data_IF_340691541416
#
_entry.id   IF_340691541416
#
_cell.length_a   1.000
_cell.length_b   1.000
_cell.length_c   1.000
_cell.angle_alpha   90.00
_cell.angle_beta   90.00
_cell.angle_gamma   90.00
#
_symmetry.space_group_name_H-M   'P 1'
#
loop_
_entity.id
_entity.type
_entity.pdbx_description
1 polymer ?
#
# COMPACT_ATOMS: atom_id res chain seq x y z
N UNK A 1 20.04 -32.48 -31.07
CA UNK A 1 19.46 -31.14 -31.47
C UNK A 1 20.18 -29.99 -30.48
N UNK A 2 21.17 -29.37 -30.35
CA UNK A 2 22.03 -28.35 -29.55
C UNK A 2 20.78 -27.58 -28.66
N UNK A 3 21.75 -27.83 -27.29
CA UNK A 3 20.71 -27.15 -26.12
C UNK A 3 20.94 -25.89 -26.49
N UNK A 4 20.00 -24.61 -25.97
CA UNK A 4 19.74 -23.87 -26.29
C UNK A 4 21.37 -22.69 -25.47
N UNK A 5 21.65 -21.53 -26.18
CA UNK A 5 22.65 -21.02 -25.85
C UNK A 5 21.87 -20.36 -24.29
N UNK A 6 22.45 -20.47 -22.89
CA UNK A 6 22.19 -19.53 -21.73
C UNK A 6 21.86 -18.19 -22.39
N UNK A 7 20.72 -17.62 -21.93
CA UNK A 7 20.19 -16.12 -21.99
C UNK A 7 21.00 -15.40 -20.81
N UNK A 8 21.81 -14.16 -21.37
CA UNK A 8 22.72 -13.83 -20.86
C UNK A 8 21.66 -12.69 -19.84
N UNK A 9 21.61 -13.39 -18.17
CA UNK A 9 21.03 -12.30 -17.43
C UNK A 9 21.36 -10.83 -17.36
N UNK A 10 20.30 -10.10 -17.17
CA UNK A 10 19.88 -8.63 -17.01
C UNK A 10 20.69 -7.94 -15.94
N UNK A 11 21.60 -6.90 -16.13
CA UNK A 11 22.31 -5.90 -15.01
C UNK A 11 21.56 -6.14 -13.86
N UNK A 12 20.29 -6.54 -13.77
CA UNK A 12 19.25 -6.12 -11.92
C UNK A 12 19.47 -7.83 -11.81
N UNK A 13 19.36 -8.95 -12.89
CA UNK A 13 19.35 -10.35 -12.60
C UNK A 13 20.67 -10.82 -11.65
N UNK A 14 21.83 -9.94 -12.06
CA UNK A 14 23.06 -10.14 -11.48
C UNK A 14 23.24 -9.48 -10.20
N UNK A 15 22.69 -7.88 -10.12
CA UNK A 15 22.60 -7.29 -8.49
C UNK A 15 21.41 -7.95 -7.49
N UNK A 16 20.53 -8.50 -7.84
CA UNK A 16 19.40 -8.98 -7.39
C UNK A 16 19.95 -10.55 -6.45
N UNK A 17 20.78 -11.34 -7.61
CA UNK A 17 21.29 -12.72 -6.51
C UNK A 17 22.61 -12.07 -5.72
N UNK A 18 23.37 -11.06 -5.52
CA UNK A 18 24.40 -10.36 -4.87
C UNK A 18 23.06 -9.85 -3.44
N UNK A 19 22.14 -9.47 -3.06
CA UNK A 19 21.45 -8.49 -2.61
C UNK A 19 20.26 -9.58 -2.19
N UNK A 20 20.00 -10.80 -2.61
CA UNK A 20 18.80 -11.69 -2.26
C UNK A 20 19.26 -12.16 -0.44
N UNK A 21 17.90 -11.56 0.01
CA UNK A 21 18.02 -12.12 1.56
C UNK A 21 17.77 -13.45 1.76
N UNK A 22 18.41 -14.13 2.91
CA UNK A 22 17.77 -15.79 3.29
C UNK A 22 16.81 -15.48 3.25
N UNK A 23 16.06 -16.91 2.96
CA UNK A 23 14.70 -17.31 2.50
C UNK A 23 14.05 -16.53 4.64
N UNK A 24 12.98 -15.58 4.25
CA UNK A 24 12.21 -15.26 5.31
C UNK A 24 10.72 -15.42 5.06
N UNK A 25 9.48 -16.35 5.69
CA UNK A 25 8.73 -16.54 5.52
C UNK A 25 7.84 -15.07 5.78
N UNK A 26 7.94 -14.58 4.63
CA UNK A 26 7.47 -12.67 4.46
C UNK A 26 6.24 -12.89 3.82
N UNK A 27 5.83 -13.49 3.33
CA UNK A 27 4.41 -13.54 2.29
C UNK A 27 3.57 -14.80 3.05
N UNK A 28 2.31 -14.36 2.85
CA UNK A 28 1.29 -15.06 3.00
C UNK A 28 -0.25 -14.90 1.77
N UNK A 29 -0.64 -15.87 1.64
CA UNK A 29 -2.21 -15.97 0.88
C UNK A 29 -3.27 -15.32 1.39
N UNK A 30 -3.74 -14.57 1.28
CA UNK A 30 -4.84 -14.14 1.89
C UNK A 30 -5.90 -14.61 1.43
N UNK A 31 -6.35 -14.50 -0.13
CA UNK A 31 -7.44 -14.91 -0.53
C UNK A 31 -6.68 -15.56 -2.03
N UNK A 32 -7.19 -16.32 -2.83
CA UNK A 32 -6.84 -16.75 -4.24
C UNK A 32 -6.36 -15.98 -4.91
N UNK A 33 -5.17 -15.82 -5.00
CA UNK A 33 -4.34 -14.78 -6.00
C UNK A 33 -4.01 -13.24 -5.35
N UNK A 34 -4.00 -12.73 -4.09
CA UNK A 34 -3.76 -11.53 -3.49
C UNK A 34 -2.65 -12.62 -1.86
N UNK A 35 -1.85 -11.72 -2.22
CA UNK A 35 -0.23 -11.99 -1.46
C UNK A 35 -0.23 -10.83 -0.65
N UNK A 36 -0.27 -11.17 0.98
CA UNK A 36 0.08 -9.92 1.56
C UNK A 36 1.57 -9.88 1.53
N UNK A 37 2.75 -8.80 2.21
CA UNK A 37 4.12 -9.53 2.07
C UNK A 37 4.11 -8.48 3.22
N UNK A 38 5.53 -8.79 4.11
CA UNK A 38 5.84 -7.90 5.37
C UNK A 38 7.37 -7.46 4.57
N UNK A 39 6.77 -6.06 4.34
CA UNK A 39 8.03 -4.84 4.34
C UNK A 39 8.83 -4.48 5.51
N UNK A 40 9.26 -3.56 5.48
CA UNK A 40 9.98 -2.56 6.85
C UNK A 40 8.70 -1.37 6.77
N UNK A 41 8.04 -1.79 8.13
CA UNK A 41 7.04 -0.60 8.24
C UNK A 41 5.84 -0.74 8.36
N UNK A 42 5.60 -1.63 6.96
CA UNK A 42 4.32 -1.89 6.73
C UNK A 42 3.82 -3.41 5.86
N UNK A 43 2.75 -3.47 5.48
CA UNK A 43 2.71 -4.66 4.41
C UNK A 43 2.27 -4.13 3.39
N UNK A 44 2.96 -4.75 2.12
CA UNK A 44 2.76 -4.67 0.49
C UNK A 44 1.50 -5.53 0.43
N UNK A 45 0.85 -5.72 -1.07
CA UNK A 45 0.28 -7.12 -1.44
C UNK A 45 0.69 -7.25 -2.78
N UNK A 46 0.66 -8.48 -3.67
CA UNK A 46 0.59 -8.78 -4.44
C UNK A 46 -0.31 -9.21 -5.06
N UNK A 47 -0.65 -8.43 -5.91
CA UNK A 47 -2.04 -8.85 -6.71
C UNK A 47 -1.65 -9.42 -7.97
N UNK A 48 -1.80 -11.09 -7.95
CA UNK A 48 -1.51 -12.28 -8.80
C UNK A 48 -2.69 -11.87 -9.84
N UNK A 49 -2.69 -11.36 -11.29
CA UNK A 49 -4.10 -11.77 -12.32
C UNK A 49 -3.21 -12.39 -13.15
N UNK A 50 -3.21 -13.52 -14.02
CA UNK A 50 -2.79 -14.13 -15.20
C UNK A 50 -0.98 -14.28 -14.89
N UNK A 51 -0.62 -13.65 -15.87
CA UNK A 51 1.21 -13.22 -16.03
C UNK A 51 1.18 -12.29 -15.41
N UNK A 52 0.55 -10.90 -14.83
CA UNK A 52 0.65 -9.84 -13.95
C UNK A 52 0.76 -9.52 -12.75
N UNK A 53 1.48 -9.45 -12.37
CA UNK A 53 0.89 -8.74 -10.27
C UNK A 53 1.62 -6.99 -10.39
N UNK A 54 0.12 -6.83 -9.98
CA UNK A 54 -0.05 -5.44 -9.78
C UNK A 54 0.33 -5.65 -7.76
N UNK A 55 1.86 -4.93 -7.65
CA UNK A 55 2.51 -4.34 -6.29
C UNK A 55 1.52 -3.30 -5.67
N UNK A 56 1.13 -3.81 -4.58
CA UNK A 56 -0.07 -2.29 -3.75
C UNK A 56 0.70 -2.02 -2.37
N UNK A 57 1.73 -0.41 -2.67
CA UNK A 57 2.72 -0.18 -1.08
C UNK A 57 3.99 -0.81 -1.57
N UNK A 58 5.48 -0.25 -1.17
CA UNK A 58 6.53 -0.71 -1.34
C UNK A 58 7.51 -0.70 -0.06
N UNK A 59 6.61 -0.17 1.20
CA UNK A 59 7.88 -0.44 2.46
C UNK A 59 8.62 0.80 2.50
N UNK A 60 9.06 0.96 3.84
CA UNK A 60 10.28 1.61 4.29
C UNK A 60 11.48 1.32 2.84
N UNK A 61 12.04 2.24 3.00
CA UNK A 61 13.57 1.73 2.26
C UNK A 61 14.62 0.57 2.48
N UNK A 62 14.86 -0.43 1.60
CA UNK A 62 15.47 -1.46 1.41
C UNK A 62 14.32 -2.49 1.71
N UNK A 63 12.92 -2.29 1.71
CA UNK A 63 12.00 -3.13 1.39
C UNK A 63 12.12 -3.94 0.12
N UNK A 64 12.41 -3.31 -1.17
CA UNK A 64 12.29 -3.94 -2.66
C UNK A 64 13.04 -5.43 -2.47
N UNK A 65 13.96 -5.96 -1.78
CA UNK A 65 14.74 -7.40 -1.81
C UNK A 65 13.53 -8.34 -0.90
N UNK A 66 12.75 -7.63 -0.11
CA UNK A 66 11.89 -8.76 0.27
C UNK A 66 10.79 -8.79 -0.29
N UNK A 67 10.42 -8.04 -1.18
CA UNK A 67 8.99 -7.86 -1.88
C UNK A 67 9.22 -8.65 -3.53
N UNK A 68 10.88 -8.63 -4.15
CA UNK A 68 10.79 -9.45 -4.85
C UNK A 68 11.25 -10.75 -4.89
N UNK A 69 11.35 -11.20 -2.94
CA UNK A 69 12.07 -12.40 -2.81
C UNK A 69 10.51 -13.07 -2.58
N UNK A 70 9.35 -12.50 -2.10
CA UNK A 70 8.09 -12.87 -1.82
C UNK A 70 7.36 -13.14 -3.50
N UNK A 71 7.72 -12.47 -4.03
CA UNK A 71 7.29 -13.15 -5.77
C UNK A 71 8.17 -14.10 -6.43
N UNK A 72 9.01 -14.69 -5.69
CA UNK A 72 9.82 -15.74 -6.28
C UNK A 72 9.29 -16.72 -5.45
N UNK A 73 8.77 -16.62 -4.12
CA UNK A 73 8.72 -18.02 -3.15
C UNK A 73 7.38 -18.32 -3.68
N UNK A 74 6.54 -17.17 -4.47
CA UNK A 74 4.93 -17.31 -4.84
C UNK A 74 5.08 -18.33 -5.99
N UNK A 75 6.48 -18.40 -6.20
CA UNK A 75 6.72 -18.85 -8.16
C UNK A 75 6.97 -18.09 -9.31
N UNK A 76 6.86 -16.89 -9.50
CA UNK A 76 6.71 -15.52 -9.82
C UNK A 76 8.03 -15.27 -10.66
N UNK A 77 8.18 -14.84 -11.37
CA UNK A 77 8.94 -13.96 -11.66
C UNK A 77 8.95 -12.07 -11.08
N UNK A 78 9.92 -11.44 -10.70
CA UNK A 78 10.19 -9.89 -10.15
C UNK A 78 9.54 -9.33 -11.62
N UNK A 79 10.05 -9.68 -12.76
CA UNK A 79 9.33 -9.04 -14.14
C UNK A 79 7.61 -9.07 -13.93
N UNK A 80 7.46 -9.69 -13.49
CA UNK A 80 5.81 -9.62 -13.16
C UNK A 80 5.33 -8.67 -12.92
N UNK A 81 6.02 -7.93 -12.02
CA UNK A 81 5.37 -6.79 -11.52
C UNK A 81 5.11 -5.88 -12.53
N UNK A 82 4.07 -5.44 -13.01
CA UNK A 82 3.73 -4.47 -14.02
C UNK A 82 3.39 -3.12 -13.76
N UNK A 83 2.78 -3.22 -12.49
CA UNK A 83 2.15 -2.15 -11.98
C UNK A 83 2.59 -1.90 -10.18
N UNK A 84 3.10 -0.83 -9.95
CA UNK A 84 3.02 -0.49 -8.55
C UNK A 84 1.82 0.81 -8.33
N UNK A 85 0.75 0.41 -7.53
CA UNK A 85 -0.18 1.25 -7.16
C UNK A 85 0.72 1.73 -5.24
N UNK A 86 0.59 2.92 -5.29
CA UNK A 86 0.93 3.81 -4.04
C UNK A 86 -0.18 4.16 -3.15
N UNK A 87 -0.71 3.53 -1.99
CA UNK A 87 -1.70 4.22 -1.30
C UNK A 87 -1.80 5.65 -0.89
N UNK A 88 -0.83 5.66 -0.37
CA UNK A 88 -0.26 7.11 0.31
C UNK A 88 1.56 7.44 0.17
N UNK A 89 1.41 8.90 0.19
CA UNK A 89 3.02 8.77 0.13
C UNK A 89 3.34 8.80 1.40
N UNK A 90 2.91 8.36 2.62
CA UNK A 90 3.90 8.24 3.85
C UNK A 90 5.44 7.23 3.65
N UNK A 91 6.27 7.29 4.16
CA UNK A 91 7.41 6.59 4.29
C UNK A 91 7.56 5.22 4.09
N UNK A 92 6.71 4.86 5.05
CA UNK A 92 6.57 3.34 4.91
C UNK A 92 6.00 2.28 4.08
N UNK A 93 5.42 3.59 2.73
CA UNK A 93 4.33 3.06 2.36
C UNK A 93 5.38 3.04 0.49
N UNK A 94 5.69 4.71 0.67
CA UNK A 94 6.19 4.93 -0.87
C UNK A 94 7.89 4.76 -0.42
N UNK A 95 8.51 4.14 0.62
CA UNK A 95 9.93 4.65 0.81
C UNK A 95 10.85 3.60 -0.14
N UNK A 96 10.06 2.37 -0.45
CA UNK A 96 11.11 1.51 -1.40
C UNK A 96 11.00 1.77 -3.24
N UNK A 97 9.59 2.42 -3.02
CA UNK A 97 9.78 2.84 -5.08
C UNK A 97 10.29 3.45 -5.36
N UNK A 98 11.36 4.29 -4.94
CA UNK A 98 12.54 4.40 -6.27
C UNK A 98 13.28 3.34 -6.65
N UNK A 99 13.86 2.34 -5.27
CA UNK A 99 14.55 1.15 -5.33
C UNK A 99 13.85 0.02 -6.40
N UNK A 100 12.58 -0.15 -6.52
CA UNK A 100 11.73 -1.08 -7.35
C UNK A 100 11.94 -0.31 -9.02
N UNK A 101 12.03 0.81 -8.91
CA UNK A 101 12.02 1.38 -10.38
C UNK A 101 12.87 1.27 -11.14
N UNK A 102 14.43 1.22 -10.35
CA UNK A 102 15.68 1.04 -10.92
C UNK A 102 15.84 -0.89 -11.13
N UNK A 103 14.77 -1.43 -10.49
CA UNK A 103 15.03 -2.76 -10.87
C UNK A 103 13.98 -3.21 -11.82
N UNK A 104 12.90 -2.83 -11.99
CA UNK A 104 11.37 -3.15 -12.84
C UNK A 104 11.31 -2.15 -13.66
N UNK A 105 10.64 -2.88 -14.80
CA UNK A 105 10.22 -1.99 -15.81
C UNK A 105 8.70 -1.26 -15.83
N UNK A 106 7.97 -1.53 -14.41
CA UNK A 106 6.78 -1.35 -13.85
C UNK A 106 6.28 0.03 -14.10
N UNK A 107 4.63 0.79 -13.64
CA UNK A 107 4.23 1.78 -14.12
C UNK A 107 3.93 1.64 -12.67
N UNK A 108 4.23 2.80 -12.12
CA UNK A 108 3.50 3.42 -10.39
C UNK A 108 2.32 4.53 -11.06
N UNK A 109 1.32 3.94 -10.14
CA UNK A 109 0.25 4.91 -10.24
C UNK A 109 0.32 5.78 -8.79
N UNK A 110 -0.20 6.93 -8.85
CA UNK A 110 -0.59 7.77 -7.50
C UNK A 110 -1.32 8.00 -7.37
N UNK A 111 -2.23 8.50 -6.33
CA UNK A 111 -3.11 9.69 -6.35
C UNK A 111 -2.51 11.04 -6.50
N UNK A 112 -3.63 11.82 -7.20
CA UNK A 112 -2.93 13.42 -7.89
C UNK A 112 -2.68 14.25 -6.75
N UNK A 113 -3.20 13.80 -5.60
CA UNK A 113 -2.60 14.65 -4.26
C UNK A 113 -1.58 14.51 -3.64
N UNK A 114 -1.26 13.19 -3.54
CA UNK A 114 -0.04 12.82 -3.19
C UNK A 114 0.89 12.85 -4.19
N UNK A 115 0.51 12.32 -5.64
CA UNK A 115 2.01 12.29 -6.42
C UNK A 115 3.05 13.52 -6.45
N UNK A 116 2.54 14.56 -6.41
CA UNK A 116 3.57 16.23 -5.91
C UNK A 116 4.73 15.77 -4.75
N UNK A 117 4.30 15.07 -3.75
CA UNK A 117 5.40 14.65 -2.63
C UNK A 117 6.14 13.22 -3.50
N UNK A 118 5.52 12.62 -3.94
CA UNK A 118 6.27 11.39 -4.46
C UNK A 118 7.09 11.74 -5.89
N UNK A 119 7.05 12.51 -6.65
CA UNK A 119 7.77 13.00 -7.56
C UNK A 119 8.82 14.36 -7.46
N UNK A 120 8.86 14.40 -6.21
CA UNK A 120 9.47 16.18 -5.37
C UNK A 120 10.86 15.58 -4.97
N UNK A 121 11.70 16.13 -6.05
CA UNK A 121 13.16 15.95 -4.81
C UNK A 121 13.17 16.70 -3.63
N UNK A 122 12.07 17.46 -2.93
CA UNK A 122 12.28 17.83 -1.40
C UNK A 122 12.00 16.31 -0.68
N UNK A 123 12.45 16.69 0.32
CA UNK A 123 11.93 15.47 1.19
C UNK A 123 10.26 15.42 1.57
N UNK A 124 9.86 14.44 1.76
CA UNK A 124 8.98 13.56 2.12
C UNK A 124 7.92 14.91 3.02
N UNK A 125 7.35 15.52 3.37
CA UNK A 125 6.04 15.59 4.42
C UNK A 125 6.15 14.82 5.44
N UNK A 126 6.87 15.82 6.97
CA UNK A 126 6.60 15.14 8.14
C UNK A 126 5.42 14.76 8.52
N UNK A 127 5.42 13.34 8.67
CA UNK A 127 4.21 12.71 9.19
C UNK A 127 3.32 12.70 10.60
N UNK A 128 4.22 13.73 10.70
CA UNK A 128 3.99 14.01 12.85
C UNK A 128 3.23 14.91 12.85
N UNK A 129 1.69 15.07 13.42
CA UNK A 129 0.64 16.21 13.61
C UNK A 129 1.43 17.00 14.55
N UNK A 130 1.93 16.48 15.82
CA UNK A 130 2.12 17.03 17.49
C UNK A 130 3.91 17.32 16.60
N UNK A 131 4.14 19.19 17.16
CA UNK A 131 4.96 19.94 16.80
C UNK A 131 6.31 19.06 17.13
N UNK A 132 6.57 18.39 18.96
CA UNK A 132 7.68 18.21 19.47
C UNK A 132 7.67 17.03 18.85
N UNK A 133 7.35 15.52 18.15
CA UNK A 133 7.31 14.44 17.81
C UNK A 133 8.01 14.87 16.44
N UNK A 134 7.55 15.84 15.98
CA UNK A 134 7.93 16.17 14.56
C UNK A 134 9.26 16.47 14.39
N UNK A 135 9.33 17.45 15.22
CA UNK A 135 10.89 17.90 15.54
C UNK A 135 11.81 17.13 16.22
N UNK A 136 11.56 15.82 16.63
CA UNK A 136 12.68 14.96 17.84
C UNK A 136 12.72 13.86 16.16
N UNK A 137 11.82 13.85 15.36
CA UNK A 137 11.83 12.43 14.42
C UNK A 137 12.54 12.79 13.06
N UNK A 138 12.76 14.57 12.77
CA UNK A 138 13.24 14.92 11.71
C UNK A 138 14.15 14.68 11.06
N UNK A 139 15.40 14.48 11.81
CA UNK A 139 16.62 14.00 11.79
C UNK A 139 16.37 12.19 11.25
N UNK A 140 15.57 11.97 11.76
CA UNK A 140 15.22 10.19 11.16
C UNK A 140 14.49 10.43 9.94
N UNK A 141 13.89 10.89 9.37
CA UNK A 141 12.44 10.74 8.55
C UNK A 141 13.81 11.03 7.26
N UNK A 142 14.50 12.71 7.38
CA UNK A 142 15.45 13.35 6.30
C UNK A 142 16.66 12.48 6.40
N UNK A 143 17.09 11.41 7.14
CA UNK A 143 17.98 10.57 6.61
C UNK A 143 17.71 9.56 6.29
N UNK A 144 16.51 8.77 6.20
CA UNK A 144 15.46 7.77 5.46
C UNK A 144 14.63 8.00 4.07
N UNK A 145 14.58 9.10 3.86
CA UNK A 145 13.89 10.09 2.59
C UNK A 145 14.27 9.06 1.37
N UNK A 146 13.54 8.48 0.87
CA UNK A 146 13.67 7.97 -1.00
C UNK A 146 14.37 8.12 -1.69
N UNK A 147 13.60 9.51 -1.37
CA UNK A 147 14.18 11.00 -2.90
C UNK A 147 12.59 10.83 -3.57
N UNK A 148 12.90 11.35 -4.72
CA UNK A 148 11.72 11.48 -5.78
C UNK A 148 11.81 10.11 -6.34
N UNK A 149 10.84 9.54 -6.65
CA UNK A 149 9.66 8.43 -7.96
C UNK A 149 9.43 9.02 -8.83
N UNK A 150 9.44 8.36 -10.22
CA UNK A 150 8.46 8.84 -11.34
C UNK A 150 6.92 8.21 -10.69
N UNK A 151 5.70 9.01 -11.14
CA UNK A 151 4.39 9.01 -11.34
C UNK A 151 3.71 8.30 -12.71
N UNK A 152 3.77 7.36 -12.98
CA UNK A 152 3.35 7.30 -14.60
C UNK A 152 1.44 7.63 -15.07
N UNK A 153 0.94 7.49 -13.51
CA UNK A 153 -0.77 7.67 -14.04
C UNK A 153 -1.31 8.34 -12.53
N UNK A 154 -1.58 9.30 -12.97
CA UNK A 154 -2.30 9.60 -11.64
C UNK A 154 -3.55 9.29 -11.65
N UNK A 155 -3.91 8.69 -9.81
CA UNK A 155 -5.07 8.08 -9.98
C UNK A 155 -5.95 9.20 -9.38
N UNK A 156 -7.42 8.68 -9.95
CA UNK A 156 -8.82 9.50 -9.42
C UNK A 156 -9.68 8.37 -8.78
N UNK A 157 -10.90 8.95 -7.97
CA UNK A 157 -11.90 8.34 -7.75
C UNK A 157 -12.64 7.30 -8.52
N UNK A 158 -12.95 6.80 -8.40
CA UNK A 158 -13.46 5.61 -9.35
C UNK A 158 -12.80 4.95 -10.88
N UNK A 159 -11.62 4.92 -10.65
CA UNK A 159 -10.46 4.74 -12.03
C UNK A 159 -10.36 3.40 -11.70
N UNK A 160 -10.66 2.66 -12.60
CA UNK A 160 -10.73 1.14 -12.55
C UNK A 160 -9.15 0.51 -13.18
N UNK A 161 -8.29 0.00 -12.49
CA UNK A 161 -7.13 -0.92 -12.99
C UNK A 161 -7.84 -2.63 -12.94
N UNK A 162 -7.14 -3.14 -14.38
CA UNK A 162 -7.33 -4.63 -14.69
C UNK A 162 -6.33 -5.01 -13.49
N UNK A 163 -7.08 -6.01 -12.46
CA UNK A 163 -6.30 -6.58 -11.40
C UNK A 163 -7.54 -7.33 -10.73
N UNK A 164 -7.31 -8.80 -10.91
CA UNK A 164 -8.50 -9.61 -10.25
C UNK A 164 -10.01 -9.78 -10.69
N UNK A 165 -10.07 -9.37 -12.08
CA UNK A 165 -11.56 -8.94 -12.39
C UNK A 165 -11.93 -7.33 -12.25
N UNK A 166 -10.99 -6.64 -12.01
CA UNK A 166 -11.12 -5.36 -11.66
C UNK A 166 -11.02 -4.58 -10.26
N UNK A 167 -10.10 -3.57 -10.14
CA UNK A 167 -9.45 -2.93 -9.18
C UNK A 167 -10.27 -1.86 -8.90
N UNK A 168 -10.70 -1.26 -7.97
CA UNK A 168 -11.59 0.52 -8.18
C UNK A 168 -10.95 1.16 -7.34
N UNK A 169 -9.94 2.30 -7.26
CA UNK A 169 -10.01 3.56 -6.76
C UNK A 169 -10.62 3.90 -5.88
N UNK A 170 -10.73 4.05 -4.51
CA UNK A 170 -11.34 4.67 -3.56
C UNK A 170 -10.74 5.69 -3.19
N UNK A 171 -11.07 6.95 -3.36
CA UNK A 171 -10.20 8.30 -2.93
C UNK A 171 -10.45 8.13 -1.22
N UNK A 172 -9.92 8.17 -0.16
CA UNK A 172 -10.34 8.01 1.58
C UNK A 172 -9.59 8.69 1.94
N UNK A 173 -9.59 10.34 1.74
CA UNK A 173 -8.23 11.17 1.81
C UNK A 173 -8.51 11.58 3.72
N UNK A 174 -7.66 12.35 4.13
CA UNK A 174 -7.46 12.53 5.55
C UNK A 174 -6.67 11.84 6.35
N UNK A 175 -6.18 11.12 5.73
CA UNK A 175 -4.64 10.84 6.38
C UNK A 175 -3.72 10.68 5.74
N UNK A 176 -3.60 10.94 4.55
CA UNK A 176 -3.20 12.13 3.78
C UNK A 176 -4.21 12.66 3.06
N UNK A 177 -4.09 13.93 2.17
CA UNK A 177 -5.13 14.33 1.31
C UNK A 177 -4.95 13.34 -0.12
N UNK A 178 -4.36 12.50 -0.38
CA UNK A 178 -4.45 11.69 -1.35
C UNK A 178 -4.45 10.35 -1.46
N UNK A 179 -4.92 9.41 0.22
CA UNK A 179 -5.22 8.21 0.65
C UNK A 179 -6.18 7.78 -0.19
N UNK A 180 -5.88 6.46 -0.61
CA UNK A 180 -6.80 5.52 -1.67
C UNK A 180 -6.97 4.39 -0.71
N UNK A 181 -7.88 3.98 -1.02
CA UNK A 181 -8.50 2.55 -0.64
C UNK A 181 -8.55 1.71 -1.77
N UNK A 182 -8.66 0.13 -2.19
CA UNK A 182 -8.84 -0.28 -3.42
C UNK A 182 -9.97 -1.52 -3.20
N UNK A 183 -11.06 -1.21 -4.12
CA UNK A 183 -11.92 -1.89 -3.72
C UNK A 183 -11.84 -3.27 -5.12
N UNK A 184 -12.09 -4.46 -4.64
CA UNK A 184 -12.19 -5.57 -5.36
C UNK A 184 -13.74 -6.20 -5.64
N UNK A 185 -14.76 -5.21 -5.95
CA UNK A 185 -15.79 -5.78 -5.99
C UNK A 185 -16.26 -7.23 -6.45
N UNK A 186 -15.43 -7.82 -7.47
CA UNK A 186 -15.75 -9.33 -8.19
C UNK A 186 -14.70 -10.26 -7.35
N UNK A 187 -14.31 -9.96 -5.77
CA UNK A 187 -13.74 -10.35 -5.21
C UNK A 187 -14.02 -10.27 -3.55
N UNK A 188 -14.98 -9.28 -3.26
CA UNK A 188 -15.56 -8.90 -2.44
C UNK A 188 -14.59 -8.79 -1.28
N UNK A 189 -13.99 -7.74 -1.52
CA UNK A 189 -12.64 -7.34 -1.19
C UNK A 189 -12.39 -5.95 -1.23
N UNK A 190 -11.51 -5.38 0.31
CA UNK A 190 -11.12 -3.74 0.26
C UNK A 190 -10.26 -4.10 1.19
N UNK A 191 -9.05 -3.38 0.27
CA UNK A 191 -7.78 -2.97 1.19
C UNK A 191 -7.85 -1.35 1.20
N UNK A 192 -7.56 -0.90 2.49
CA UNK A 192 -8.02 0.60 3.50
C UNK A 192 -6.55 1.24 3.16
N UNK A 193 -5.33 0.76 2.87
CA UNK A 193 -3.94 1.40 3.17
C UNK A 193 -4.43 1.83 4.59
N UNK A 194 -4.35 2.99 4.81
CA UNK A 194 -4.24 3.53 6.62
C UNK A 194 -5.70 4.61 6.65
N UNK A 195 -6.60 4.21 6.44
CA UNK A 195 -7.87 5.06 6.13
C UNK A 195 -8.23 4.19 7.45
N UNK A 196 -8.23 3.26 7.99
CA UNK A 196 -8.45 2.64 9.09
C UNK A 196 -7.33 1.37 9.67
N UNK A 197 -7.27 1.23 11.20
CA UNK A 197 -6.94 0.63 12.08
C UNK A 197 -7.81 -0.75 12.68
N UNK A 198 -7.04 -2.09 12.87
CA UNK A 198 -7.65 -2.66 13.32
C UNK A 198 -6.47 -3.24 14.80
N UNK A 199 -7.01 -2.97 15.90
CA UNK A 199 -6.36 -3.32 17.00
C UNK A 199 -7.29 -3.26 18.24
N UNK A 200 -6.74 -4.63 19.02
CA UNK A 200 -7.58 -5.20 20.17
C UNK A 200 -8.91 -5.55 19.81
N UNK A 201 -8.88 -6.13 18.73
CA UNK A 201 -10.19 -7.06 17.72
C UNK A 201 -11.19 -5.83 17.39
N UNK A 202 -10.68 -4.64 17.58
CA UNK A 202 -11.65 -3.10 17.35
C UNK A 202 -11.22 -2.71 15.82
N UNK A 203 -11.74 -2.26 15.04
CA UNK A 203 -11.77 -0.94 13.83
C UNK A 203 -11.65 0.41 14.61
N UNK A 204 -11.06 1.20 14.40
CA UNK A 204 -10.54 2.35 15.10
C UNK A 204 -10.44 3.34 14.00
N UNK A 205 -10.77 5.01 13.79
CA UNK A 205 -10.37 5.90 12.77
C UNK A 205 -8.42 5.61 13.05
N UNK A 206 -7.99 6.21 12.19
CA UNK A 206 -6.12 6.34 12.19
C UNK A 206 -5.45 7.04 12.89
N UNK A 207 -4.43 6.77 13.30
CA UNK A 207 -3.43 7.62 14.19
C UNK A 207 -3.72 8.93 14.41
N UNK A 208 -3.81 9.77 15.26
CA UNK A 208 -4.16 10.88 15.31
C UNK A 208 -2.69 11.88 14.93
N UNK A 209 -1.65 10.89 15.58
CA UNK A 209 -0.29 11.62 15.44
C UNK A 209 0.17 11.64 13.78
N UNK A 210 -0.41 10.63 12.42
CA UNK A 210 0.03 10.69 11.83
C UNK A 210 -1.09 11.09 10.47
N UNK A 211 -2.42 11.19 10.71
CA UNK A 211 -3.52 11.50 10.47
C UNK A 211 -3.37 13.30 9.71
N UNK A 212 -3.25 14.03 9.14
CA UNK A 212 -3.77 15.32 8.38
C UNK A 212 -4.70 16.14 8.77
N UNK A 213 -6.05 15.20 8.59
CA UNK A 213 -7.44 15.53 9.08
C UNK A 213 -8.48 14.66 9.11
N UNK A 214 -8.79 14.53 10.52
CA UNK A 214 -9.44 13.56 10.94
C UNK A 214 -10.75 13.54 10.92
N UNK A 215 -11.75 14.70 10.74
CA UNK A 215 -12.92 15.12 10.13
C UNK A 215 -13.38 14.16 8.64
N UNK A 216 -12.16 14.73 7.75
CA UNK A 216 -11.97 14.12 6.56
C UNK A 216 -12.15 12.38 6.76
N UNK A 217 -10.70 12.23 7.19
CA UNK A 217 -10.62 10.43 7.14
C UNK A 217 -11.68 9.86 8.14
N UNK A 218 -12.43 10.43 9.39
CA UNK A 218 -14.24 10.06 9.18
C UNK A 218 -15.12 10.02 8.56
N UNK A 219 -15.26 10.86 7.34
CA UNK A 219 -16.01 10.60 6.00
C UNK A 219 -15.60 9.74 5.35
N UNK A 220 -14.21 9.38 5.11
CA UNK A 220 -14.11 8.57 4.66
C UNK A 220 -13.96 6.97 4.64
N UNK A 221 -14.45 7.19 6.20
CA UNK A 221 -14.61 5.60 7.09
C UNK A 221 -16.07 5.14 6.13
N UNK A 222 -16.94 6.62 6.49
CA UNK A 222 -18.30 6.43 6.18
C UNK A 222 -18.40 5.86 4.79
N UNK A 223 -17.71 6.73 3.75
CA UNK A 223 -18.28 6.05 2.56
C UNK A 223 -17.34 4.81 1.88
N UNK A 224 -16.45 4.10 2.79
CA UNK A 224 -16.21 2.89 2.63
C UNK A 224 -16.90 2.05 3.27
N UNK A 225 -17.81 2.62 4.20
CA UNK A 225 -18.92 1.59 4.41
C UNK A 225 -19.64 1.45 3.82
N UNK A 226 -19.98 2.13 2.62
CA UNK A 226 -21.11 1.83 1.60
C UNK A 226 -20.86 0.63 0.77
N UNK A 227 -19.27 0.80 0.68
CA UNK A 227 -19.27 -0.67 -0.52
C UNK A 227 -19.33 -2.03 0.58
N UNK A 228 -19.90 -2.69 -0.89
CA UNK A 228 -20.12 -3.90 -0.47
C UNK A 228 -18.35 -5.21 -0.46
N UNK A 229 -18.50 -5.93 0.80
CA UNK A 229 -16.89 -6.32 0.59
C UNK A 229 -17.12 -7.67 1.98
N UNK A 230 -16.58 -8.84 1.56
CA UNK A 230 -16.42 -9.84 2.69
C UNK A 230 -14.95 -9.52 3.64
N UNK A 231 -14.02 -9.21 2.72
CA UNK A 231 -12.85 -9.47 3.75
C UNK A 231 -12.25 -7.94 3.38
N UNK A 232 -11.50 -7.60 4.69
CA UNK A 232 -10.74 -6.22 4.77
C UNK A 232 -9.69 -6.19 5.12
N UNK A 233 -8.61 -5.84 4.29
CA UNK A 233 -6.88 -5.83 4.08
C UNK A 233 -6.34 -4.07 4.91
N UNK A 234 -5.68 -4.57 5.94
CA UNK A 234 -4.72 -3.26 6.25
C UNK A 234 -3.25 -3.19 5.67
N UNK A 235 -3.00 -2.19 6.21
CA UNK A 235 -0.78 -1.77 5.96
C UNK A 235 -0.38 -2.35 6.76
N UNK A 236 -0.66 -2.43 7.96
CA UNK A 236 -0.41 -2.69 9.21
C UNK A 236 -1.02 -3.92 9.98
N UNK A 237 -2.40 -4.13 10.01
CA UNK A 237 -2.97 -5.11 10.86
C UNK A 237 -3.45 -6.15 9.86
N UNK A 238 -3.39 -7.64 10.68
CA UNK A 238 -3.97 -8.27 9.92
C UNK A 238 -5.43 -8.36 9.22
N UNK A 239 -5.51 -8.88 8.19
CA UNK A 239 -6.70 -8.88 7.41
C UNK A 239 -8.35 -9.59 8.39
N UNK A 240 -9.24 -9.02 8.07
CA UNK A 240 -10.71 -9.66 8.36
C UNK A 240 -11.12 -10.24 7.39
N UNK A 241 -10.81 -11.68 7.53
CA UNK A 241 -11.47 -12.70 6.36
C UNK A 241 -13.01 -12.96 5.91
N UNK A 242 -13.75 -12.26 7.01
CA UNK A 242 -15.32 -12.39 6.93
C UNK A 242 -15.87 -11.57 7.35
N UNK A 243 -17.09 -11.18 6.95
CA UNK A 243 -18.29 -10.14 8.03
C UNK A 243 -17.39 -8.82 8.05
N UNK A 244 -16.30 -8.44 7.36
CA UNK A 244 -15.61 -7.21 7.59
C UNK A 244 -16.52 -6.38 7.12
N UNK A 245 -17.46 -6.00 5.87
CA UNK A 245 -18.33 -5.02 5.83
C UNK A 245 -19.20 -4.49 6.55
N UNK A 246 -19.97 -5.63 7.58
CA UNK A 246 -20.80 -5.42 8.47
C UNK A 246 -19.65 -4.77 10.02
N UNK A 247 -18.86 -5.16 10.13
CA UNK A 247 -17.83 -4.41 10.92
C UNK A 247 -17.76 -3.11 10.52
N UNK A 248 -17.38 -2.74 9.99
CA UNK A 248 -17.33 -1.12 8.93
C UNK A 248 -18.56 -0.48 9.36
N UNK A 249 -19.63 -1.01 8.62
CA UNK A 249 -20.98 0.03 8.70
C UNK A 249 -21.39 -0.08 10.21
N UNK A 250 -20.79 -1.02 11.26
CA UNK A 250 -21.40 -0.65 12.67
C UNK A 250 -20.15 0.21 13.53
N UNK A 251 -19.04 0.35 13.49
CA UNK A 251 -18.07 1.00 13.01
C UNK A 251 -18.32 2.48 13.04
N UNK A 252 -18.67 2.82 11.16
CA UNK A 252 -18.70 4.33 10.86
C UNK A 252 -20.21 4.86 11.52
N UNK A 253 -21.38 4.13 11.50
CA UNK A 253 -22.43 4.29 12.22
C UNK A 253 -22.11 4.63 14.23
N UNK A 254 -20.80 3.95 14.30
CA UNK A 254 -20.59 4.39 16.07
C UNK A 254 -19.98 5.89 16.26
N UNK A 255 -19.23 6.49 14.79
CA UNK A 255 -18.98 7.73 15.00
C UNK A 255 -19.77 8.86 14.54
N UNK A 256 -20.83 8.61 14.41
CA UNK A 256 -21.83 9.80 14.03
C UNK A 256 -22.43 9.60 15.84
N UNK A 257 -22.68 8.76 16.58
CA UNK A 257 -23.25 8.93 17.65
C UNK A 257 -22.78 9.52 19.08
N UNK A 258 -21.40 9.45 18.90
CA UNK A 258 -20.15 10.51 19.66
C UNK A 258 -19.92 11.83 19.37
N UNK A 259 -20.58 12.37 18.47
CA UNK A 259 -20.72 14.02 18.25
C UNK A 259 -22.25 14.65 19.03
N UNK A 260 -23.32 13.90 18.76
CA UNK A 260 -24.41 14.25 19.64
C UNK A 260 -24.40 14.12 21.27
N UNK A 261 -23.31 13.45 22.03
CA UNK A 261 -23.08 13.86 23.21
C UNK A 261 -21.67 14.42 23.68
N UNK A 262 -21.10 14.92 22.89
CA UNK A 262 -20.23 15.87 22.77
C UNK A 262 -20.56 17.64 23.10
N UNK A 263 -21.40 17.84 22.63
CA UNK A 263 -22.32 19.08 22.71
C UNK A 263 -22.79 19.76 23.80
#
# INVERSE_FOLDING_TARGET
MPRPAPVSRTPWQERWEEIKPAPLRNVQEVLPGLFQVRTRGSRAYLVVDGNDITLIDTGNQGSGPRILHAVEEIGRSPHDIKTIVITHYHLDHVGGLPELQDWLPARTGVHLADARHVESDAPLPNPFTHPLLARICEPYLLRNDPGAARVDVYLSDGDELPALGGMRVVHAPGHTAGSISLHFPNRGMLLVGDAMQFKFGRLMLPSRLFTEDMDEATESVRKLAELDFETLCFSHFRPILTGADARVREFARSLGARREYAG
#
